data_IF_235173286843
#
_entry.id   IF_235173286843
#
_cell.length_a   1.000
_cell.length_b   1.000
_cell.length_c   1.000
_cell.angle_alpha   90.00
_cell.angle_beta   90.00
_cell.angle_gamma   90.00
#
_symmetry.space_group_name_H-M   'P 1'
#
loop_
_entity.id
_entity.type
_entity.pdbx_description
1 polymer ?
#
# COMPACT_ATOMS: atom_id res chain seq x y z
N UNK A 1 -5.10 0.82 -10.94
CA UNK A 1 -5.81 0.70 -9.94
C UNK A 1 -6.84 2.23 -9.80
N UNK A 2 -8.14 1.45 -9.35
CA UNK A 2 -8.86 2.65 -9.49
C UNK A 2 -8.73 3.37 -8.21
N UNK A 3 -8.77 4.75 -8.22
CA UNK A 3 -8.25 5.49 -6.89
C UNK A 3 -9.95 5.67 -6.03
N UNK A 4 -9.89 5.83 -4.96
CA UNK A 4 -10.74 6.40 -4.27
C UNK A 4 -10.92 7.57 -3.18
N UNK A 5 -12.21 8.50 -2.75
CA UNK A 5 -12.08 9.75 -2.33
C UNK A 5 -12.06 9.41 -0.86
N UNK A 6 -12.46 8.66 -0.83
CA UNK A 6 -12.41 8.00 0.75
C UNK A 6 -11.93 6.73 1.57
N UNK A 7 -11.91 6.43 2.70
CA UNK A 7 -11.48 5.42 3.48
C UNK A 7 -13.14 3.96 3.07
N UNK A 8 -13.69 4.98 3.49
CA UNK A 8 -15.35 4.03 3.24
C UNK A 8 -15.49 3.61 1.97
N UNK A 9 -15.38 3.94 1.00
CA UNK A 9 -15.05 3.80 -0.64
C UNK A 9 -14.20 2.67 -0.99
N UNK A 10 -13.44 3.10 -0.41
CA UNK A 10 -12.01 1.96 -0.44
C UNK A 10 -12.33 1.02 0.10
N UNK A 11 -12.65 1.12 1.18
CA UNK A 11 -13.02 -0.31 2.26
C UNK A 11 -14.40 -1.45 1.58
N UNK A 12 -15.51 -0.79 1.24
CA UNK A 12 -16.68 -1.25 0.15
C UNK A 12 -15.92 -1.82 -0.39
N UNK A 13 -15.58 -1.13 -1.67
CA UNK A 13 -15.11 -2.06 -2.59
C UNK A 13 -13.90 -3.03 -2.76
N UNK A 14 -13.32 -2.87 -1.52
CA UNK A 14 -12.00 -3.76 -1.66
C UNK A 14 -13.04 -5.59 -0.16
N UNK A 15 -14.46 -4.97 0.10
CA UNK A 15 -14.93 -5.99 0.95
C UNK A 15 -15.45 -7.24 -0.64
N UNK A 16 -15.95 -6.19 -1.67
CA UNK A 16 -16.93 -6.36 -2.65
C UNK A 16 -15.74 -6.89 -3.73
N UNK A 17 -14.25 -6.88 -3.50
CA UNK A 17 -13.55 -7.41 -4.02
C UNK A 17 -12.93 -9.03 -3.41
N UNK A 18 -14.01 -9.10 -2.36
CA UNK A 18 -13.49 -10.34 -1.48
C UNK A 18 -12.02 -10.18 0.01
N UNK A 19 -11.57 -9.31 -0.34
CA UNK A 19 -10.78 -8.79 0.69
C UNK A 19 -11.24 -8.98 2.22
N UNK A 20 -10.42 -9.70 3.01
CA UNK A 20 -11.12 -9.72 4.56
C UNK A 20 -10.31 -8.96 5.29
N UNK A 21 -9.41 -8.37 5.50
CA UNK A 21 -9.19 -6.93 6.27
C UNK A 21 -9.00 -6.06 5.81
N UNK A 22 -9.10 -4.53 6.16
CA UNK A 22 -8.67 -3.64 5.53
C UNK A 22 -9.02 -2.83 6.82
N UNK A 23 -7.65 -1.98 6.71
CA UNK A 23 -6.77 -1.32 7.76
C UNK A 23 -6.45 0.24 7.41
N UNK A 24 -6.33 1.39 8.00
CA UNK A 24 -4.97 2.49 7.82
C UNK A 24 -4.11 2.11 8.56
N UNK A 25 -3.27 2.36 8.03
CA UNK A 25 -1.50 2.54 7.99
C UNK A 25 -0.96 3.99 8.26
N UNK A 26 0.24 4.65 9.07
CA UNK A 26 0.70 5.70 9.05
C UNK A 26 2.26 4.66 9.09
N UNK A 27 3.06 5.96 8.23
CA UNK A 27 4.54 5.32 8.52
C UNK A 27 5.10 6.84 8.22
N UNK A 28 6.28 6.84 9.51
CA UNK A 28 7.28 7.65 9.38
C UNK A 28 8.08 8.04 8.28
N UNK A 29 8.03 9.79 8.19
CA UNK A 29 9.16 10.34 7.45
C UNK A 29 10.18 9.59 7.05
N UNK A 30 11.15 9.33 5.86
CA UNK A 30 12.09 9.07 5.30
C UNK A 30 12.20 7.91 6.15
N UNK A 31 11.11 6.52 6.97
CA UNK A 31 10.97 5.63 6.65
C UNK A 31 11.60 4.85 5.51
N UNK A 32 12.96 3.57 6.05
CA UNK A 32 12.84 2.58 4.82
C UNK A 32 12.37 1.06 5.84
N UNK A 33 12.24 0.86 4.92
CA UNK A 33 11.70 -0.82 4.76
C UNK A 33 12.61 -1.61 4.24
N UNK A 34 13.00 -2.26 4.68
CA UNK A 34 14.24 -3.09 3.83
C UNK A 34 13.69 -4.34 3.44
N UNK A 35 14.36 -4.95 2.34
CA UNK A 35 13.69 -6.24 1.84
C UNK A 35 12.84 -7.38 2.94
N UNK A 36 11.43 -7.48 2.37
CA UNK A 36 11.06 -8.50 3.18
C UNK A 36 9.80 -8.93 2.56
N UNK A 37 8.85 -9.88 2.51
CA UNK A 37 7.35 -10.47 2.34
C UNK A 37 6.65 -10.42 3.72
N UNK A 38 5.22 -11.07 2.73
CA UNK A 38 4.14 -11.13 4.14
C UNK A 38 3.15 -12.17 3.47
N UNK A 39 2.30 -12.86 4.64
CA UNK A 39 1.61 -13.84 3.93
C UNK A 39 0.33 -13.59 2.96
N UNK A 40 -0.09 -12.63 3.20
CA UNK A 40 -1.08 -12.20 2.26
C UNK A 40 -1.32 -11.57 1.14
N UNK A 41 -2.32 -11.13 0.41
CA UNK A 41 -2.30 -10.36 -0.99
C UNK A 41 -2.63 -9.07 -0.16
N UNK A 42 -1.69 -7.93 -0.31
CA UNK A 42 -1.73 -6.41 -0.49
C UNK A 42 -2.34 -5.56 -1.00
N UNK A 43 -3.38 -5.14 -1.22
CA UNK A 43 -3.83 -3.81 -1.84
C UNK A 43 -3.98 -2.77 -1.03
N UNK A 44 -2.93 -1.69 -1.95
CA UNK A 44 -2.79 -0.14 -1.22
C UNK A 44 -2.86 1.08 -2.31
N UNK A 45 -3.63 1.55 -1.43
CA UNK A 45 -3.78 3.67 -2.21
C UNK A 45 -2.76 4.12 -0.88
N UNK A 46 -2.29 4.68 -1.36
CA UNK A 46 -1.39 6.25 -0.79
C UNK A 46 -2.62 7.15 -0.31
N UNK A 47 -3.05 7.58 0.90
CA UNK A 47 -3.79 8.50 1.17
C UNK A 47 -3.47 9.46 1.42
N UNK A 48 -2.10 9.73 1.50
CA UNK A 48 -1.54 11.05 2.14
C UNK A 48 -0.11 10.92 1.76
N UNK A 49 1.48 11.99 1.51
CA UNK A 49 2.96 11.03 1.55
C UNK A 49 2.92 10.02 0.29
N UNK A 50 3.61 9.96 0.41
CA UNK A 50 4.71 8.71 -0.59
C UNK A 50 5.29 8.03 -0.40
N UNK A 51 5.22 7.03 -1.15
CA UNK A 51 6.17 5.85 -0.92
C UNK A 51 7.28 5.66 -2.21
N UNK A 52 7.82 4.70 -2.21
CA UNK A 52 9.07 4.40 -3.37
C UNK A 52 9.05 2.84 -2.91
N UNK A 53 8.01 2.24 -3.55
CA UNK A 53 7.99 0.87 -3.44
C UNK A 53 9.13 -0.01 -4.38
N UNK A 54 10.33 -0.89 -4.12
CA UNK A 54 11.09 -1.45 -4.74
C UNK A 54 10.68 -2.59 -4.78
N UNK A 55 11.02 -3.88 -6.16
CA UNK A 55 10.60 -4.72 -6.26
C UNK A 55 11.42 -5.43 -6.95
N UNK A 56 11.77 -6.40 -7.32
CA UNK A 56 12.27 -7.20 -8.64
C UNK A 56 12.56 -6.71 -9.72
N UNK A 57 11.18 -6.35 -10.43
CA UNK A 57 11.06 -5.56 -11.57
C UNK A 57 11.54 -4.30 -12.07
N UNK A 58 12.05 -4.04 -10.95
CA UNK A 58 12.56 -1.71 -10.59
C UNK A 58 11.90 -1.82 -9.28
N UNK A 59 11.56 -0.26 -9.23
CA UNK A 59 11.28 0.57 -8.21
C UNK A 59 10.37 1.31 -8.61
N UNK A 60 9.39 2.11 -8.51
CA UNK A 60 8.52 3.24 -8.76
C UNK A 60 8.27 3.82 -7.59
N UNK A 61 7.58 4.72 -7.56
CA UNK A 61 7.29 5.96 -6.29
C UNK A 61 6.03 6.22 -6.81
N UNK A 62 5.02 5.97 -5.70
CA UNK A 62 3.67 5.85 -5.22
C UNK A 62 3.20 7.59 -4.47
N UNK A 63 2.31 7.89 -5.30
CA UNK A 63 1.93 9.49 -4.39
C UNK A 63 0.76 9.59 -4.03
N UNK A 64 0.17 10.04 -3.08
CA UNK A 64 -1.39 10.67 -2.76
C UNK A 64 -2.28 10.17 -4.41
N UNK A 65 -3.46 9.12 -3.46
CA UNK A 65 -4.16 8.90 -4.80
C UNK A 65 -4.07 8.12 -5.74
N UNK A 66 -2.52 7.54 -5.50
CA UNK A 66 -2.29 6.27 -6.17
C UNK A 66 -1.98 5.30 -5.55
N UNK A 67 -2.24 3.83 -6.36
CA UNK A 67 -2.52 2.53 -6.00
C UNK A 67 -1.41 1.58 -6.32
N UNK A 68 -0.97 0.71 -5.34
CA UNK A 68 -0.45 -0.62 -5.82
C UNK A 68 -0.87 -1.75 -5.50
N UNK A 69 -0.34 -3.01 -5.90
CA UNK A 69 -0.88 -4.44 -5.20
C UNK A 69 0.30 -5.11 -5.01
N UNK A 70 0.78 -5.92 -3.89
CA UNK A 70 1.53 -6.72 -3.87
C UNK A 70 1.07 -7.97 -3.88
N UNK A 71 1.51 -8.62 -4.46
CA UNK A 71 0.72 -10.51 -4.03
C UNK A 71 1.85 -11.24 -2.49
N UNK A 72 0.98 -11.90 -2.47
CA UNK A 72 1.66 -12.71 -1.31
C UNK A 72 2.68 -13.23 -1.28
N UNK A 73 3.75 -13.21 -0.51
CA UNK A 73 5.31 -13.62 -0.86
C UNK A 73 6.37 -13.01 -1.93
N UNK A 74 5.79 -11.79 -2.08
CA UNK A 74 6.23 -11.04 -3.26
C UNK A 74 7.27 -10.12 -1.86
N UNK A 75 8.60 -10.30 -2.74
CA UNK A 75 9.74 -9.75 -1.95
C UNK A 75 9.63 -8.43 -2.37
N UNK A 76 9.74 -7.07 -1.35
CA UNK A 76 10.10 -5.84 -1.69
C UNK A 76 10.31 -4.98 -0.37
N UNK A 77 11.17 -3.67 -1.21
CA UNK A 77 11.33 -3.09 0.18
C UNK A 77 10.82 -1.48 -0.17
N UNK A 78 10.61 -0.61 0.73
CA UNK A 78 9.81 0.29 1.22
C UNK A 78 10.59 1.97 1.31
N UNK A 79 10.99 2.90 0.75
CA UNK A 79 11.37 4.01 1.15
C UNK A 79 10.12 5.03 0.63
N UNK A 80 9.99 5.79 2.37
CA UNK A 80 9.26 6.52 2.48
C UNK A 80 9.21 8.18 2.27
N UNK A 81 9.00 9.13 1.56
CA UNK A 81 9.42 10.36 1.66
C UNK A 81 9.06 11.39 2.73
N UNK A 82 9.56 12.79 2.78
CA UNK A 82 9.82 13.69 3.79
C UNK A 82 8.76 13.73 4.70
N UNK A 83 7.11 13.47 3.98
CA UNK A 83 5.97 13.60 4.89
C UNK A 83 5.75 12.21 5.63
N UNK A 84 6.44 11.30 5.61
CA UNK A 84 5.99 10.14 5.30
C UNK A 84 4.88 9.71 4.48
N UNK A 85 3.98 8.60 5.00
CA UNK A 85 2.50 8.26 4.29
C UNK A 85 1.51 7.66 4.89
N UNK A 86 0.44 7.44 4.92
CA UNK A 86 -0.68 6.97 5.22
C UNK A 86 -1.07 6.20 4.32
N UNK A 87 -1.43 5.03 4.64
CA UNK A 87 -2.20 4.08 3.10
C UNK A 87 -3.54 3.51 4.02
N UNK A 88 -4.41 3.43 2.99
CA UNK A 88 -5.80 2.15 3.22
C UNK A 88 -4.78 1.20 2.30
N UNK A 89 -4.88 0.04 3.27
CA UNK A 89 -4.64 -0.88 3.03
C UNK A 89 -5.75 -2.31 3.20
N UNK A 90 -5.66 -3.01 1.94
CA UNK A 90 -7.10 -4.21 2.04
C UNK A 90 -6.16 -5.54 2.32
N UNK A 91 -6.22 -6.29 2.78
CA UNK A 91 -5.37 -7.90 2.89
C UNK A 91 -6.05 -8.72 2.78
N UNK A 92 -5.87 -9.63 1.79
CA UNK A 92 -6.45 -10.90 1.78
C UNK A 92 -5.43 -11.94 2.34
N UNK A 93 -5.68 -12.78 3.36
CA UNK A 93 -5.29 -13.82 3.45
C UNK A 93 -5.26 -15.50 2.82
#
# INVERSE_FOLDING_TARGET
MKSHANFNDFSTQAMDDGFDEIIKKEWAPNLVIEKHTHPFDARVQVATGQVKLTLATGAQTFEAGQGFFIPRGTEHAEQYGPNGATFWVARKS
#
